data_IF_038625341089
#
_entry.id   IF_038625341089
#
_cell.length_a   1.000
_cell.length_b   1.000
_cell.length_c   1.000
_cell.angle_alpha   90.00
_cell.angle_beta   90.00
_cell.angle_gamma   90.00
#
_symmetry.space_group_name_H-M   'P 1'
#
loop_
_entity.id
_entity.type
_entity.pdbx_description
1 polymer ?
#
# COMPACT_ATOMS: atom_id res chain seq x y z
N UNK A 1 -3.19 6.01 7.92
CA UNK A 1 -1.86 7.29 7.50
C UNK A 1 -1.83 8.33 8.53
N UNK A 2 -0.33 8.18 8.77
CA UNK A 2 0.18 9.02 10.21
C UNK A 2 -0.35 10.08 9.72
N UNK A 3 -1.42 10.65 10.73
CA UNK A 3 -0.97 12.95 10.91
C UNK A 3 -0.31 13.28 10.63
N UNK A 4 1.08 13.01 11.28
CA UNK A 4 2.55 13.63 11.33
C UNK A 4 3.52 13.14 9.43
N UNK A 5 2.95 12.49 9.10
CA UNK A 5 3.38 11.83 7.85
C UNK A 5 2.97 12.77 6.60
N UNK A 6 1.37 13.15 7.00
CA UNK A 6 0.33 14.25 5.97
C UNK A 6 0.99 15.28 6.25
N UNK A 7 1.13 15.83 7.37
CA UNK A 7 1.86 17.31 7.45
C UNK A 7 3.07 17.58 6.63
N UNK A 8 3.57 16.49 6.90
CA UNK A 8 5.46 16.85 5.87
C UNK A 8 5.54 16.77 4.94
N UNK A 9 4.39 15.92 4.25
CA UNK A 9 3.78 15.82 2.55
C UNK A 9 3.71 17.40 2.17
N UNK A 10 2.91 18.21 3.42
CA UNK A 10 2.37 19.17 2.58
C UNK A 10 3.34 20.11 2.04
N UNK A 11 4.24 19.89 3.59
CA UNK A 11 5.48 20.80 3.57
C UNK A 11 6.10 20.37 2.34
N UNK A 12 6.46 19.22 2.14
CA UNK A 12 7.40 18.99 1.14
C UNK A 12 6.68 19.26 0.13
N UNK A 13 5.86 19.51 -0.47
CA UNK A 13 4.63 20.12 -1.59
C UNK A 13 4.63 18.66 -2.10
N UNK A 14 4.36 17.79 -1.83
CA UNK A 14 4.09 16.64 -2.35
C UNK A 14 2.79 15.92 -1.98
N UNK A 15 1.89 14.94 -3.08
CA UNK A 15 0.97 14.51 -2.74
C UNK A 15 0.82 13.50 -1.41
N UNK A 16 -0.38 14.08 -0.31
CA UNK A 16 -0.33 13.20 0.86
C UNK A 16 -1.13 11.55 0.84
N UNK A 17 -1.45 11.39 -0.30
CA UNK A 17 -1.50 9.75 -1.14
C UNK A 17 -0.37 9.51 -1.30
N UNK A 18 0.13 9.66 -3.32
CA UNK A 18 0.95 8.67 -3.62
C UNK A 18 2.15 9.52 -3.74
N UNK A 19 2.42 10.03 -2.44
CA UNK A 19 3.91 11.18 -2.27
C UNK A 19 4.84 11.80 -3.70
N UNK A 20 4.32 11.72 -4.89
CA UNK A 20 4.66 12.24 -5.90
C UNK A 20 5.00 13.53 -5.34
N UNK A 21 6.04 14.52 -6.50
CA UNK A 21 5.86 15.73 -6.22
C UNK A 21 4.56 16.83 -6.68
N UNK A 22 4.26 17.46 -6.14
CA UNK A 22 2.98 18.89 -7.07
C UNK A 22 3.42 19.27 -7.74
N UNK A 23 2.85 20.04 -8.68
CA UNK A 23 3.43 21.24 -9.77
C UNK A 23 3.24 22.49 -8.51
N UNK A 24 4.81 23.13 -8.70
CA UNK A 24 4.54 24.39 -8.60
C UNK A 24 3.77 25.10 -8.65
N UNK A 25 2.98 26.30 -7.05
CA UNK A 25 1.77 26.86 -6.91
C UNK A 25 0.58 25.82 -6.84
N UNK A 26 0.82 24.73 -6.99
CA UNK A 26 -0.51 23.79 -6.95
C UNK A 26 -1.14 23.24 -5.26
N UNK A 27 -2.16 24.23 -5.00
CA UNK A 27 -2.80 24.70 -3.73
C UNK A 27 -3.01 23.52 -3.41
N UNK A 28 -3.42 22.06 -3.37
CA UNK A 28 -3.90 20.75 -3.07
C UNK A 28 -3.05 20.09 -3.02
N UNK A 29 -4.14 19.44 -1.49
CA UNK A 29 -3.22 18.34 -0.67
C UNK A 29 -2.73 17.19 -1.42
N UNK A 30 -3.49 16.70 -2.93
CA UNK A 30 -3.48 15.13 -3.51
C UNK A 30 -3.69 15.43 -4.78
N UNK A 31 -3.07 15.04 -5.88
CA UNK A 31 -2.63 15.06 -7.00
C UNK A 31 -3.96 14.70 -8.02
N UNK A 32 -3.73 15.18 -9.27
CA UNK A 32 -4.97 14.87 -10.00
C UNK A 32 -5.53 13.09 -9.95
N UNK A 33 -4.30 12.49 -10.17
CA UNK A 33 -4.51 11.36 -10.55
C UNK A 33 -5.22 10.41 -9.12
N UNK A 34 -4.68 10.49 -7.96
CA UNK A 34 -5.20 10.64 -6.87
C UNK A 34 -6.78 10.97 -6.25
N UNK A 35 -6.76 11.76 -6.61
CA UNK A 35 -8.42 12.56 -6.88
C UNK A 35 -9.09 12.02 -7.79
N UNK A 36 -8.80 11.93 -8.96
CA UNK A 36 -9.68 10.60 -9.49
C UNK A 36 -9.61 9.42 -8.98
N UNK A 37 -8.88 8.80 -8.62
CA UNK A 37 -9.13 7.64 -7.91
C UNK A 37 -10.66 7.45 -6.80
N UNK A 38 -9.78 8.30 -5.84
CA UNK A 38 -10.72 8.59 -4.59
C UNK A 38 -12.84 9.31 -5.65
N UNK A 39 -12.64 9.60 -6.40
CA UNK A 39 -14.07 9.99 -6.68
C UNK A 39 -14.37 8.82 -7.17
N UNK A 40 -13.67 8.15 -8.03
CA UNK A 40 -14.01 6.50 -8.85
C UNK A 40 -14.43 5.61 -8.04
N UNK A 41 -14.17 5.69 -6.41
CA UNK A 41 -14.37 4.87 -5.10
C UNK A 41 -15.64 5.51 -4.45
N UNK A 42 -15.67 6.93 -4.63
CA UNK A 42 -17.44 7.62 -4.38
C UNK A 42 -18.35 7.48 -4.95
N UNK A 43 -18.46 7.13 -6.71
CA UNK A 43 -19.08 7.39 -7.31
C UNK A 43 -19.61 5.99 -7.86
N UNK A 44 -19.96 4.84 -7.52
CA UNK A 44 -20.23 3.41 -7.39
C UNK A 44 -18.81 2.66 -7.69
N UNK A 45 -17.89 2.99 -7.51
CA UNK A 45 -16.68 1.79 -7.34
C UNK A 45 -17.63 0.66 -6.13
N UNK A 46 -16.75 -0.71 -7.12
CA UNK A 46 -17.12 -1.92 -6.42
C UNK A 46 -17.11 -1.83 -5.34
N UNK A 47 -17.59 -2.64 -4.04
CA UNK A 47 -17.21 -2.52 -2.52
C UNK A 47 -16.06 -3.30 -2.15
N UNK A 48 -15.71 -3.94 -3.12
CA UNK A 48 -13.98 -4.32 -2.91
C UNK A 48 -13.32 -2.80 -2.78
N UNK A 49 -12.92 -2.35 -4.26
CA UNK A 49 -12.31 -1.33 -3.71
C UNK A 49 -12.57 -0.13 -3.00
N UNK A 50 -13.98 0.31 -2.50
CA UNK A 50 -13.82 1.16 -1.14
C UNK A 50 -13.03 0.39 -0.04
N UNK A 51 -13.20 -0.75 0.09
CA UNK A 51 -12.47 -1.48 1.35
C UNK A 51 -11.00 -1.01 1.13
N UNK A 52 -10.45 -1.40 -0.39
CA UNK A 52 -9.09 -1.44 -0.66
C UNK A 52 -8.69 0.13 -0.17
N UNK A 53 -9.67 0.97 -0.37
CA UNK A 53 -9.17 2.18 -0.24
C UNK A 53 -9.10 2.86 1.19
N UNK A 54 -9.73 1.78 1.83
CA UNK A 54 -9.56 2.45 3.30
C UNK A 54 -8.62 1.36 3.91
N UNK A 55 -8.12 0.38 3.72
CA UNK A 55 -6.83 -0.10 3.52
C UNK A 55 -5.41 0.59 2.96
N UNK A 56 -5.55 0.95 2.06
CA UNK A 56 -4.48 2.38 1.83
C UNK A 56 -4.83 3.25 2.38
N UNK A 57 -5.52 4.24 2.79
CA UNK A 57 -5.78 5.19 3.96
C UNK A 57 -5.32 4.82 5.09
N UNK A 58 -5.40 3.46 5.58
CA UNK A 58 -4.45 3.29 6.58
C UNK A 58 -3.45 2.78 6.69
N UNK A 59 -3.08 1.95 6.38
CA UNK A 59 -1.27 1.91 6.12
C UNK A 59 -0.19 2.33 4.77
N UNK A 60 -0.90 3.18 4.44
CA UNK A 60 -0.26 3.47 3.38
C UNK A 60 -0.57 3.75 1.33
N UNK A 61 -0.22 4.51 0.80
CA UNK A 61 -0.66 4.24 -0.60
C UNK A 61 0.51 4.45 -1.64
N UNK A 62 1.74 3.96 -0.64
CA UNK A 62 2.63 3.79 -1.33
C UNK A 62 3.19 2.47 -1.10
N UNK A 63 4.02 1.69 -2.08
CA UNK A 63 5.16 0.40 -1.59
C UNK A 63 5.76 0.75 -0.68
N UNK A 64 5.90 0.13 0.27
CA UNK A 64 7.40 0.12 1.25
C UNK A 64 8.56 -0.25 1.06
N UNK A 65 8.49 -0.99 -0.15
CA UNK A 65 9.95 -1.89 -0.98
C UNK A 65 10.61 -0.69 -1.89
N UNK A 66 9.38 -0.33 -2.69
CA UNK A 66 10.20 -0.03 -4.17
C UNK A 66 9.25 1.58 -4.32
N UNK A 67 8.38 2.01 -3.88
CA UNK A 67 7.83 3.12 -4.23
C UNK A 67 6.23 3.43 -5.43
N UNK A 68 6.56 2.24 -5.33
CA UNK A 68 5.41 2.20 -7.01
C UNK A 68 3.76 2.84 -5.91
N UNK A 69 3.04 3.75 -6.47
CA UNK A 69 2.33 4.21 -5.82
C UNK A 69 1.11 4.45 -6.68
N UNK A 70 0.86 3.53 -7.69
CA UNK A 70 -0.49 3.27 -8.01
C UNK A 70 -1.01 2.22 -7.89
N UNK A 71 -2.58 2.63 -7.31
CA UNK A 71 -3.30 1.87 -6.45
C UNK A 71 -3.36 0.35 -6.98
N UNK A 72 -3.85 0.72 -8.32
CA UNK A 72 -3.91 -0.54 -9.26
C UNK A 72 -2.51 -1.89 -9.22
N UNK A 73 -1.62 -1.26 -8.69
CA UNK A 73 -0.46 -2.22 -8.80
C UNK A 73 -0.17 -2.90 -7.43
N UNK A 74 -1.03 -2.47 -6.44
CA UNK A 74 -0.81 -2.28 -4.85
C UNK A 74 -1.74 -3.54 -4.40
N UNK A 75 -0.99 -4.19 -3.46
CA UNK A 75 -1.26 -5.32 -2.93
C UNK A 75 -0.94 -5.10 -1.21
N UNK A 76 -1.88 -5.90 -0.54
CA UNK A 76 -1.70 -6.08 1.15
C UNK A 76 -0.62 -7.20 1.61
N UNK A 77 0.52 -7.03 1.67
CA UNK A 77 1.70 -8.07 1.81
C UNK A 77 1.40 -8.18 3.58
N UNK A 78 2.33 -9.35 4.31
CA UNK A 78 2.83 -9.16 5.50
C UNK A 78 4.62 -8.78 5.90
N UNK A 79 4.89 -8.70 6.96
CA UNK A 79 5.54 -7.78 7.30
C UNK A 79 7.03 -8.69 7.36
N UNK A 80 6.17 -10.08 8.15
CA UNK A 80 7.41 -11.06 8.08
C UNK A 80 7.36 -12.47 7.36
N UNK A 81 6.22 -12.24 6.36
CA UNK A 81 5.96 -12.94 5.50
C UNK A 81 5.04 -13.94 5.99
N UNK A 82 4.44 -15.13 5.22
CA UNK A 82 3.82 -16.30 5.57
C UNK A 82 2.54 -16.16 5.65
N UNK A 83 2.03 -15.13 4.82
CA UNK A 83 0.33 -14.85 4.70
C UNK A 83 -0.61 -16.08 3.74
N UNK A 84 0.08 -17.20 3.23
CA UNK A 84 -0.81 -17.89 2.63
C UNK A 84 -1.06 -18.76 4.12
N UNK A 85 -0.14 -18.57 5.03
CA UNK A 85 -0.67 -19.63 5.90
C UNK A 85 -1.59 -19.01 7.15
N UNK A 86 -1.45 -18.00 7.64
CA UNK A 86 -2.77 -16.66 8.27
C UNK A 86 -4.11 -17.10 7.68
N UNK A 87 -3.57 -16.52 6.21
CA UNK A 87 -5.14 -16.68 5.23
C UNK A 87 -5.55 -18.12 4.85
N UNK A 88 -5.05 -19.43 5.30
CA UNK A 88 -5.67 -20.48 5.33
C UNK A 88 -6.22 -20.82 6.81
N UNK A 89 -5.37 -20.13 7.95
CA UNK A 89 -6.18 -19.94 9.51
C UNK A 89 -7.24 -19.55 9.46
N UNK A 90 -7.32 -17.93 8.98
CA UNK A 90 -8.87 -17.92 8.76
C UNK A 90 -9.44 -18.11 7.44
N UNK A 91 -10.39 -19.19 8.33
CA UNK A 91 -11.68 -20.69 7.63
C UNK A 91 -12.46 -19.47 6.87
N UNK A 92 -12.83 -18.18 7.09
CA UNK A 92 -13.20 -17.55 6.16
C UNK A 92 -13.19 -16.67 5.44
N UNK A 93 -11.46 -16.60 5.54
CA UNK A 93 -11.02 -16.11 4.08
C UNK A 93 -10.86 -17.05 2.57
N UNK A 94 -11.29 -16.52 1.69
CA UNK A 94 -11.12 -17.72 0.17
C UNK A 94 -11.10 -16.47 -0.79
N UNK A 95 -11.41 -15.28 -0.60
CA UNK A 95 -11.59 -14.61 -1.64
C UNK A 95 -11.17 -13.47 -1.52
N UNK A 96 -10.10 -12.31 -2.34
CA UNK A 96 -9.75 -11.05 -1.63
C UNK A 96 -10.48 -9.85 -1.26
N UNK A 97 -11.86 -10.24 -1.68
CA UNK A 97 -12.75 -9.04 -1.04
C UNK A 97 -13.04 -9.96 0.83
N UNK A 98 -13.05 -10.73 0.82
CA UNK A 98 -13.51 -11.25 2.18
C UNK A 98 -12.01 -11.11 3.19
N UNK A 99 -11.22 -11.30 2.47
CA UNK A 99 -9.41 -10.65 2.83
C UNK A 99 -9.70 -9.20 3.43
N UNK A 100 -10.26 -8.34 2.56
CA UNK A 100 -10.19 -6.82 2.84
C UNK A 100 -11.28 -6.38 3.64
N UNK A 101 -12.20 -7.25 3.40
CA UNK A 101 -13.55 -7.08 4.66
C UNK A 101 -12.47 -7.43 6.55
N UNK A 102 -12.26 -8.63 6.52
CA UNK A 102 -11.47 -9.12 7.54
C UNK A 102 -10.38 -8.06 8.01
N UNK A 103 -9.69 -7.66 7.08
CA UNK A 103 -8.73 -6.29 7.72
C UNK A 103 -9.48 -5.50 8.10
N UNK A 104 -10.60 -4.76 7.48
CA UNK A 104 -10.84 -3.72 7.99
C UNK A 104 -12.30 -3.98 9.56
N UNK A 105 -12.76 -5.42 9.58
CA UNK A 105 -13.04 -5.72 10.82
C UNK A 105 -12.50 -5.81 11.77
N UNK A 106 -11.69 -6.33 11.59
CA UNK A 106 -10.03 -6.93 12.49
C UNK A 106 -9.27 -5.90 12.97
N UNK A 107 -9.56 -4.23 12.61
CA UNK A 107 -9.03 -3.08 12.91
C UNK A 107 -7.39 -2.88 12.39
N UNK A 108 -7.58 -2.84 11.28
CA UNK A 108 -6.04 -3.44 10.36
C UNK A 108 -4.82 -3.77 11.08
N UNK A 109 -4.77 -4.90 11.56
CA UNK A 109 -3.74 -5.83 12.03
C UNK A 109 -2.25 -5.02 11.96
N UNK A 110 -1.37 -4.92 12.70
CA UNK A 110 -0.15 -4.38 12.41
C UNK A 110 1.06 -5.30 11.78
N UNK A 111 0.69 -6.69 11.57
CA UNK A 111 1.35 -7.07 10.73
C UNK A 111 1.73 -6.91 9.21
N UNK A 112 0.89 -6.54 8.85
CA UNK A 112 0.37 -5.70 7.32
C UNK A 112 0.81 -5.24 6.93
N UNK A 113 1.52 -4.63 5.47
CA UNK A 113 1.74 -3.63 5.22
C UNK A 113 1.41 -3.69 3.25
N UNK A 114 1.71 -2.12 2.53
CA UNK A 114 1.03 -2.34 1.52
C UNK A 114 2.44 -2.25 1.35
N UNK A 115 2.51 -3.23 -0.06
CA UNK A 115 3.88 -3.45 -1.17
C UNK A 115 3.03 -3.36 -2.86
N UNK A 116 3.67 -3.91 -3.82
CA UNK A 116 3.25 -3.71 -4.96
C UNK A 116 3.15 -5.26 -5.47
N UNK A 117 2.19 -5.92 -6.53
CA UNK A 117 2.47 -7.13 -6.77
C UNK A 117 3.54 -8.02 -7.02
N UNK A 118 4.46 -6.88 -7.83
CA UNK A 118 5.75 -7.51 -8.12
C UNK A 118 6.98 -7.83 -6.41
N UNK A 119 6.81 -6.79 -6.11
CA UNK A 119 7.64 -6.97 -4.32
C UNK A 119 6.91 -7.76 -3.54
N UNK A 120 5.81 -8.05 -3.43
CA UNK A 120 4.92 -9.52 -2.76
C UNK A 120 5.73 -10.49 -3.24
N UNK A 121 5.07 -10.75 -4.29
CA UNK A 121 5.57 -11.79 -5.32
C UNK A 121 6.89 -12.45 -5.17
N UNK A 122 7.94 -11.16 -5.43
CA UNK A 122 9.02 -11.18 -5.04
C UNK A 122 9.96 -12.20 -3.90
N UNK A 123 9.48 -11.35 -2.87
CA UNK A 123 9.48 -12.05 -1.56
C UNK A 123 9.17 -12.74 -1.65
N UNK A 124 7.71 -13.37 -1.15
CA UNK A 124 7.52 -14.89 -1.59
C UNK A 124 7.98 -15.85 -2.10
N UNK A 125 8.24 -15.68 -3.61
CA UNK A 125 9.62 -16.76 -4.13
C UNK A 125 10.83 -16.85 -3.65
N UNK A 126 11.55 -15.98 -2.70
CA UNK A 126 12.34 -16.55 -1.76
C UNK A 126 12.33 -16.49 -0.45
N UNK A 127 11.48 -17.28 -0.34
CA UNK A 127 10.96 -17.81 1.46
C UNK A 127 10.54 -16.17 2.33
N UNK A 128 10.40 -15.35 1.64
CA UNK A 128 9.21 -14.53 2.94
C UNK A 128 10.05 -13.39 3.27
N UNK A 129 11.25 -14.00 3.59
CA UNK A 129 12.08 -12.16 4.89
C UNK A 129 12.13 -11.24 3.98
N UNK A 130 12.75 -11.16 2.91
CA UNK A 130 12.97 -9.73 2.13
C UNK A 130 12.84 -9.41 0.47
N UNK A 131 12.72 -8.60 0.23
CA UNK A 131 12.53 -8.29 -1.62
C UNK A 131 13.54 -8.13 -1.85
N UNK A 132 14.16 -9.48 -3.32
CA UNK A 132 15.02 -9.11 -4.32
C UNK A 132 15.16 -7.59 -4.49
N UNK A 133 14.62 -6.41 -4.37
CA UNK A 133 15.08 -5.63 -4.66
C UNK A 133 16.55 -4.88 -3.44
N UNK A 134 16.56 -5.52 -2.44
CA UNK A 134 17.11 -5.64 -1.65
C UNK A 134 18.25 -5.93 -1.96
N UNK A 135 18.76 -6.65 -2.44
CA UNK A 135 20.02 -7.46 -3.28
C UNK A 135 21.01 -6.44 -3.45
N UNK A 136 20.81 -5.35 -4.33
CA UNK A 136 21.32 -4.46 -5.01
C UNK A 136 21.71 -3.15 -3.98
N UNK A 137 21.15 -2.71 -3.43
CA UNK A 137 20.88 -1.75 -2.39
C UNK A 137 22.35 -2.48 -1.80
N UNK A 138 23.47 -3.31 -1.13
CA UNK A 138 24.50 -3.19 -0.51
C UNK A 138 25.33 -3.32 -1.34
N UNK A 139 25.14 -2.87 -2.68
CA UNK A 139 26.60 -3.30 -3.95
C UNK A 139 26.65 -1.92 -3.96
N UNK A 140 26.13 -0.33 -3.57
CA UNK A 140 26.32 0.94 -4.01
C UNK A 140 27.67 1.26 -2.97
N UNK A 141 27.21 0.38 -1.69
CA UNK A 141 28.42 1.44 -0.46
C UNK A 141 30.08 0.95 -0.67
N UNK A 142 30.17 0.05 -1.80
CA UNK A 142 31.70 -0.34 -1.86
C UNK A 142 31.80 0.15 -2.86
N UNK A 143 32.75 1.70 -2.49
CA UNK A 143 33.61 2.52 -3.42
C UNK A 143 34.67 2.52 -2.34
#
# INVERSE_FOLDING_TARGET
MDKELKKRLKVEHRCIHCQRPLPEGYEVESCKSCKRILKRSAAGGGWRWKLFIEILDHYGWVCICCGESIPEFLTVGHKSGGGNLQRKDIREVRKVHEWYKWIVDNEFPDDLQIECYCCNLGKERIGGEFCPHEYGRNVENTK
#
